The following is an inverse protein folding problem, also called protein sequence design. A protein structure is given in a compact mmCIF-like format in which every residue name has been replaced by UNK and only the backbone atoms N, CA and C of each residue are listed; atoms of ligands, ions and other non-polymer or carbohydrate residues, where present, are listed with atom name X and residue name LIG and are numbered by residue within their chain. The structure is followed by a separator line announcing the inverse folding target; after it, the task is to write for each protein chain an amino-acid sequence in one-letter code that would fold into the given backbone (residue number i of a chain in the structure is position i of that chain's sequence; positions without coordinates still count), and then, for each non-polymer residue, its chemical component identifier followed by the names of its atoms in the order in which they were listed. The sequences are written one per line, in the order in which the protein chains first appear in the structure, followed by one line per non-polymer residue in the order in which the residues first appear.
data_IF_220755287498
#
_entry.id   IF_220755287498
#
_cell.length_a   1.000
_cell.length_b   1.000
_cell.length_c   1.000
_cell.angle_alpha   90.00
_cell.angle_beta   90.00
_cell.angle_gamma   90.00
#
_symmetry.space_group_name_H-M   'P 1'
#
loop_
_entity.id
_entity.type
_entity.pdbx_description
1 polymer ?
#
# COMPACT_ATOMS: atom_id res chain seq x y z
N UNK A 1 -34.45 -9.89 -11.27
CA UNK A 1 -33.78 -8.83 -11.97
C UNK A 1 -32.15 -8.64 -11.23
N UNK A 2 -31.15 -8.82 -11.77
CA UNK A 2 -29.87 -8.44 -11.58
C UNK A 2 -29.55 -7.07 -10.95
N UNK A 3 -29.08 -7.62 -9.80
CA UNK A 3 -28.68 -6.20 -9.04
C UNK A 3 -27.93 -5.13 -9.94
N UNK A 4 -27.95 -3.50 -9.38
CA UNK A 4 -27.32 -2.61 -9.71
C UNK A 4 -25.45 -2.99 -10.18
N UNK A 5 -24.82 -4.01 -8.87
CA UNK A 5 -23.92 -3.76 -9.29
C UNK A 5 -23.79 -4.84 -10.51
N UNK A 6 -24.27 -5.72 -10.87
CA UNK A 6 -24.18 -7.01 -11.14
C UNK A 6 -24.72 -6.34 -13.14
N UNK A 7 -25.51 -5.48 -13.01
CA UNK A 7 -25.60 -4.81 -14.66
C UNK A 7 -23.96 -3.89 -14.48
N UNK A 8 -23.80 -2.98 -13.50
CA UNK A 8 -22.86 -2.30 -13.65
C UNK A 8 -21.11 -2.91 -14.23
N UNK A 9 -21.16 -4.30 -13.50
CA UNK A 9 -19.71 -4.98 -13.56
C UNK A 9 -20.46 -5.75 -15.54
N UNK A 10 -21.00 -5.82 -15.73
CA UNK A 10 -21.79 -6.75 -17.18
C UNK A 10 -20.91 -5.49 -18.16
N UNK A 11 -21.46 -4.38 -17.81
CA UNK A 11 -21.08 -3.25 -18.73
C UNK A 11 -19.44 -3.35 -18.97
N UNK A 12 -19.02 -3.20 -17.51
CA UNK A 12 -17.51 -2.71 -17.65
C UNK A 12 -16.91 -4.36 -17.78
N UNK A 13 -17.04 -5.52 -18.09
CA UNK A 13 -16.82 -6.59 -18.25
C UNK A 13 -16.86 -6.65 -19.82
N UNK A 14 -18.38 -6.08 -20.50
CA UNK A 14 -17.95 -6.07 -21.91
C UNK A 14 -17.28 -4.89 -22.70
N UNK A 15 -16.92 -3.56 -22.48
CA UNK A 15 -15.80 -2.52 -22.23
C UNK A 15 -14.42 -3.43 -22.35
N UNK A 16 -14.20 -3.44 -21.30
CA UNK A 16 -12.98 -4.41 -21.09
C UNK A 16 -12.60 -5.64 -22.32
N UNK A 17 -13.69 -6.03 -22.65
CA UNK A 17 -13.29 -7.36 -23.43
C UNK A 17 -13.64 -6.52 -24.87
N UNK A 18 -14.11 -5.91 -25.37
CA UNK A 18 -13.77 -4.94 -26.71
C UNK A 18 -12.52 -4.60 -26.57
N UNK A 19 -11.83 -3.71 -25.73
CA UNK A 19 -10.78 -3.02 -25.91
C UNK A 19 -9.45 -4.35 -26.05
N UNK A 20 -9.46 -5.21 -25.07
CA UNK A 20 -8.60 -6.31 -25.45
C UNK A 20 -8.77 -7.31 -26.59
N UNK A 21 -9.96 -7.51 -27.05
CA UNK A 21 -9.90 -8.20 -28.62
C UNK A 21 -9.23 -7.32 -29.76
N UNK A 22 -9.87 -6.17 -29.28
CA UNK A 22 -9.13 -5.05 -30.32
C UNK A 22 -7.60 -5.00 -30.54
N UNK A 23 -6.90 -4.98 -29.40
CA UNK A 23 -5.51 -4.92 -28.92
C UNK A 23 -4.98 -6.35 -29.53
N UNK A 24 -5.57 -7.70 -29.14
CA UNK A 24 -5.30 -9.14 -29.37
C UNK A 24 -4.99 -8.94 -31.07
N UNK A 25 -6.04 -8.54 -31.88
CA UNK A 25 -5.91 -8.16 -33.16
C UNK A 25 -4.75 -6.49 -33.87
N UNK A 26 -4.53 -5.92 -33.24
CA UNK A 26 -4.17 -4.94 -33.60
C UNK A 26 -2.38 -5.26 -34.61
N UNK A 27 -2.77 -4.75 -35.68
CA UNK A 27 -1.11 -4.44 -36.95
C UNK A 27 -0.53 -3.84 -36.10
N UNK A 28 0.41 -4.44 -35.86
CA UNK A 28 1.93 -4.17 -35.08
C UNK A 28 1.85 -4.92 -33.83
N UNK A 29 0.88 -5.30 -33.28
CA UNK A 29 0.71 -5.95 -31.86
C UNK A 29 2.06 -7.23 -31.99
N UNK A 30 2.82 -7.24 -30.87
CA UNK A 30 3.88 -8.04 -30.69
C UNK A 30 3.29 -9.38 -30.45
N UNK A 31 3.88 -10.37 -30.38
CA UNK A 31 3.38 -11.55 -29.19
C UNK A 31 2.83 -11.59 -28.28
N UNK A 32 3.94 -10.57 -27.57
CA UNK A 32 4.01 -10.51 -26.03
C UNK A 32 2.76 -9.85 -26.08
N UNK A 33 2.68 -8.84 -26.57
CA UNK A 33 1.24 -7.91 -26.16
C UNK A 33 -0.29 -8.86 -26.38
N UNK A 34 -0.26 -9.61 -26.93
CA UNK A 34 -1.28 -10.95 -27.76
C UNK A 34 -1.62 -11.65 -26.18
N UNK A 35 -0.02 -11.91 -26.16
CA UNK A 35 -0.37 -13.05 -24.78
C UNK A 35 -0.78 -12.25 -23.17
N UNK A 36 -0.25 -11.01 -23.06
CA UNK A 36 -0.68 -10.23 -22.17
C UNK A 36 -2.10 -10.27 -22.60
N UNK A 37 -2.85 -9.66 -23.26
CA UNK A 37 -3.75 -9.08 -23.25
C UNK A 37 -4.99 -10.73 -23.57
N UNK A 38 -4.80 -11.75 -23.70
CA UNK A 38 -5.07 -12.96 -23.40
C UNK A 38 -5.05 -13.46 -22.05
N UNK A 39 -4.11 -13.18 -21.45
CA UNK A 39 -4.35 -13.69 -19.64
C UNK A 39 -5.06 -12.66 -19.10
N UNK A 40 -5.16 -11.05 -19.75
CA UNK A 40 -6.16 -10.10 -19.24
C UNK A 40 -7.37 -10.48 -19.53
N UNK A 41 -7.62 -11.29 -20.34
CA UNK A 41 -9.01 -11.68 -21.18
C UNK A 41 -9.42 -12.61 -20.12
N UNK A 42 -8.93 -14.21 -19.78
CA UNK A 42 -8.75 -14.96 -18.70
C UNK A 42 -9.09 -14.56 -17.34
N UNK A 43 -8.65 -13.38 -16.67
CA UNK A 43 -8.47 -12.84 -15.58
C UNK A 43 -9.61 -12.41 -15.22
N UNK A 44 -10.16 -11.39 -16.40
CA UNK A 44 -11.44 -11.15 -16.56
C UNK A 44 -12.66 -11.45 -16.82
N UNK A 45 -12.67 -13.09 -17.55
CA UNK A 45 -13.69 -13.76 -17.68
C UNK A 45 -13.96 -14.64 -15.91
N UNK A 46 -12.62 -15.04 -15.18
CA UNK A 46 -13.05 -14.99 -13.95
C UNK A 46 -13.63 -14.31 -12.86
N UNK A 47 -13.13 -13.22 -13.04
CA UNK A 47 -13.88 -12.15 -11.84
C UNK A 47 -15.44 -11.85 -12.55
N UNK A 48 -16.08 -11.91 -13.91
CA UNK A 48 -17.50 -12.24 -13.97
C UNK A 48 -17.84 -13.11 -14.03
N UNK A 49 -17.18 -14.66 -14.06
CA UNK A 49 -17.83 -15.34 -14.27
C UNK A 49 -18.13 -15.63 -12.80
N UNK A 50 -17.65 -14.78 -11.37
CA UNK A 50 -17.93 -14.64 -10.19
C UNK A 50 -19.12 -13.88 -9.49
N UNK A 51 -19.74 -13.94 -10.16
CA UNK A 51 -21.35 -12.99 -10.83
C UNK A 51 -22.38 -13.47 -9.56
N UNK A 52 -22.36 -13.00 -8.51
CA UNK A 52 -22.96 -13.08 -7.58
C UNK A 52 -22.75 -12.94 -5.65
N UNK A 53 -21.80 -12.31 -6.25
CA UNK A 53 -20.49 -12.16 -5.14
C UNK A 53 -21.89 -10.90 -4.46
N UNK A 54 -21.75 -11.27 -3.17
CA UNK A 54 -22.98 -10.35 -1.97
C UNK A 54 -21.85 -9.28 -1.03
N UNK A 55 -20.57 -10.45 -0.85
CA UNK A 55 -19.19 -9.93 -0.10
C UNK A 55 -18.77 -8.81 -0.51
N UNK A 56 -18.21 -7.68 0.52
CA UNK A 56 -17.37 -6.41 0.34
C UNK A 56 -16.00 -6.83 -0.01
N UNK A 57 -15.65 -7.81 0.78
CA UNK A 57 -14.08 -8.16 0.45
C UNK A 57 -13.94 -9.31 -0.82
N UNK A 58 -15.00 -9.91 -1.45
CA UNK A 58 -14.41 -10.82 -2.35
C UNK A 58 -15.11 -9.76 -3.54
N UNK A 59 -16.09 -9.11 -3.81
CA UNK A 59 -16.12 -7.78 -4.66
C UNK A 59 -14.82 -6.78 -5.20
N UNK A 60 -13.97 -6.75 -4.06
CA UNK A 60 -13.04 -5.82 -3.58
C UNK A 60 -11.71 -6.63 -4.16
N UNK A 61 -11.69 -8.06 -4.23
CA UNK A 61 -10.60 -8.66 -4.85
C UNK A 61 -10.59 -8.96 -6.31
N UNK A 62 -11.99 -9.09 -6.83
CA UNK A 62 -11.98 -8.90 -8.19
C UNK A 62 -12.14 -8.03 -9.07
N UNK A 63 -12.19 -6.59 -8.50
CA UNK A 63 -12.73 -5.40 -8.41
C UNK A 63 -10.90 -4.80 -8.69
N UNK A 64 -10.17 -5.17 -7.80
CA UNK A 64 -8.61 -4.95 -7.59
C UNK A 64 -7.83 -5.87 -8.34
N UNK A 65 -7.82 -6.78 -8.68
CA UNK A 65 -7.34 -7.87 -9.34
C UNK A 65 -7.65 -7.33 -10.99
N UNK A 66 -8.85 -7.16 -11.67
CA UNK A 66 -9.36 -6.21 -12.68
C UNK A 66 -8.44 -4.84 -12.92
N UNK A 67 -9.02 -4.47 -12.18
CA UNK A 67 -8.23 -2.95 -12.11
C UNK A 67 -6.81 -2.81 -12.74
N UNK A 68 -5.99 -3.86 -11.75
CA UNK A 68 -4.31 -3.82 -11.64
C UNK A 68 -4.15 -4.57 -13.38
N UNK A 69 -4.82 -5.72 -13.43
CA UNK A 69 -4.95 -6.25 -14.52
C UNK A 69 -5.01 -5.81 -16.19
N UNK A 70 -5.38 -4.16 -16.33
CA UNK A 70 -5.98 -3.40 -17.00
C UNK A 70 -5.15 -2.62 -17.31
N UNK A 71 -4.71 -1.79 -15.95
CA UNK A 71 -3.45 -1.01 -16.18
C UNK A 71 -2.21 -1.43 -16.09
N UNK A 72 -1.74 -2.72 -15.82
CA UNK A 72 -0.65 -2.96 -16.56
C UNK A 72 -0.46 -3.51 -17.90
N UNK A 73 -1.40 -4.05 -18.25
CA UNK A 73 -1.33 -3.90 -19.73
C UNK A 73 -1.65 -2.57 -20.55
N UNK A 74 -1.92 -2.20 -20.45
CA UNK A 74 -2.49 -0.80 -20.99
C UNK A 74 -1.03 0.52 -20.88
N UNK A 75 -0.23 -0.23 -19.69
CA UNK A 75 1.01 0.70 -19.41
C UNK A 75 2.35 0.32 -19.84
N UNK A 76 2.03 -1.64 -20.10
CA UNK A 76 3.30 -1.88 -20.80
C UNK A 76 3.27 -2.28 -22.22
N UNK A 77 2.25 -1.86 -22.78
CA UNK A 77 2.00 -1.77 -24.61
C UNK A 77 2.81 -0.43 -25.21
N UNK A 78 3.03 -0.77 -26.28
CA UNK A 78 3.50 -0.01 -27.28
C UNK A 78 2.23 1.21 -27.52
N UNK A 79 2.59 2.54 -27.36
CA UNK A 79 1.22 3.41 -27.20
C UNK A 79 0.94 3.41 -29.07
N UNK A 80 1.75 3.28 -29.72
CA UNK A 80 1.35 3.97 -31.10
C UNK A 80 0.39 2.41 -31.97
N UNK A 81 0.45 1.49 -31.56
CA UNK A 81 0.00 0.24 -31.87
C UNK A 81 -1.56 0.49 -31.76
N UNK A 82 -2.17 0.60 -31.01
CA UNK A 82 -3.56 0.63 -30.57
C UNK A 82 -3.93 1.72 -29.05
N UNK A 83 -3.57 2.88 -29.72
CA UNK A 83 -3.63 4.27 -28.69
C UNK A 83 -5.18 4.48 -27.81
N UNK A 84 -6.14 4.13 -28.97
CA UNK A 84 -7.98 4.26 -28.32
C UNK A 84 -8.11 2.65 -27.35
N UNK A 85 -7.72 2.21 -27.87
CA UNK A 85 -7.77 0.84 -26.89
C UNK A 85 -7.20 0.78 -25.60
N UNK A 86 -5.91 1.35 -25.67
CA UNK A 86 -5.32 1.06 -24.46
C UNK A 86 -5.41 2.46 -23.47
N UNK A 87 -6.00 3.65 -24.06
CA UNK A 87 -7.23 4.74 -23.32
C UNK A 87 -7.99 3.68 -22.79
N UNK A 88 -9.21 3.22 -23.88
CA UNK A 88 -10.71 2.18 -22.90
C UNK A 88 -10.35 1.16 -22.13
N UNK A 89 -8.82 0.74 -21.96
CA UNK A 89 -8.33 -0.13 -20.76
C UNK A 89 -8.48 0.86 -19.69
N UNK A 90 -7.55 2.35 -19.82
CA UNK A 90 -7.45 2.51 -19.03
C UNK A 90 -8.42 3.42 -18.20
N UNK A 91 -9.69 3.99 -18.84
CA UNK A 91 -10.91 4.25 -18.36
C UNK A 91 -11.53 2.96 -17.85
N UNK A 92 -11.64 1.67 -18.51
CA UNK A 92 -12.03 0.42 -17.81
C UNK A 92 -11.58 0.30 -16.83
N UNK A 93 -10.48 0.70 -16.28
CA UNK A 93 -9.92 0.40 -15.18
C UNK A 93 -10.28 0.92 -13.80
N UNK A 94 -10.42 2.64 -14.48
CA UNK A 94 -10.83 3.26 -13.47
C UNK A 94 -11.83 3.32 -13.28
N UNK A 95 -12.92 3.10 -13.76
CA UNK A 95 -14.53 2.74 -13.45
C UNK A 95 -14.96 1.45 -12.80
N UNK A 96 -14.04 0.18 -12.69
CA UNK A 96 -13.80 -0.63 -11.69
C UNK A 96 -13.09 -0.13 -10.26
N UNK A 97 -12.62 0.81 -10.13
CA UNK A 97 -11.88 1.44 -9.03
C UNK A 97 -13.22 2.19 -8.84
N UNK A 98 -13.73 2.79 -9.68
CA UNK A 98 -15.64 3.80 -9.08
C UNK A 98 -16.24 2.48 -8.38
N UNK A 99 -16.37 1.78 -8.98
CA UNK A 99 -17.50 0.46 -8.59
C UNK A 99 -17.00 0.04 -7.23
N UNK A 100 -16.00 -0.54 -6.89
CA UNK A 100 -15.51 -0.31 -5.08
C UNK A 100 -15.38 0.57 -4.50
N UNK A 101 -15.16 1.51 -5.05
CA UNK A 101 -15.67 3.05 -3.95
C UNK A 101 -17.13 3.03 -3.84
N UNK A 102 -17.88 2.02 -4.85
CA UNK A 102 -19.22 3.06 -4.59
C UNK A 102 -19.92 1.38 -3.80
N UNK A 103 -19.02 0.13 -3.81
CA UNK A 103 -19.65 -1.10 -3.08
C UNK A 103 -19.25 -0.40 -1.64
N UNK A 104 -17.82 0.09 -1.74
CA UNK A 104 -17.41 0.69 -0.05
C UNK A 104 -18.61 1.76 0.73
N UNK A 105 -19.18 2.13 -0.07
CA UNK A 105 -20.12 3.43 0.49
C UNK A 105 -21.50 2.26 1.35
N UNK A 106 -21.84 1.52 0.18
CA UNK A 106 -22.84 0.31 0.34
C UNK A 106 -22.70 -0.37 1.94
N UNK A 107 -21.05 -0.43 1.87
CA UNK A 107 -20.81 -1.59 3.32
C UNK A 107 -20.53 -0.63 4.03
N UNK A 108 -19.86 0.61 4.26
CA UNK A 108 -19.75 1.75 5.26
C UNK A 108 -20.90 2.66 4.91
N UNK A 109 -22.35 2.71 5.71
CA UNK A 109 -22.88 3.63 4.85
C UNK A 109 -22.36 4.95 5.86
N UNK A 110 -22.26 6.39 5.68
CA UNK A 110 -21.90 7.64 6.95
C UNK A 110 -22.88 7.97 7.79
N UNK A 111 -23.26 7.09 8.33
CA UNK A 111 -23.88 6.98 9.55
C UNK A 111 -23.41 6.64 10.80
N UNK A 112 -22.05 7.19 11.19
CA UNK A 112 -21.31 7.24 12.46
C UNK A 112 -20.81 8.53 12.21
N UNK A 113 -21.03 9.60 13.59
CA UNK A 113 -20.29 10.78 14.05
C UNK A 113 -19.59 11.32 13.21
N UNK A 114 -19.74 12.79 13.64
CA UNK A 114 -19.07 13.95 13.59
C UNK A 114 -17.29 13.87 14.62
N UNK A 115 -16.89 13.23 13.68
CA UNK A 115 -14.98 13.34 14.59
C UNK A 115 -14.55 14.75 14.16
N UNK A 116 -14.40 15.21 15.00
CA UNK A 116 -13.92 16.60 15.14
C UNK A 116 -12.84 16.95 13.52
N UNK A 117 -13.29 17.74 12.83
CA UNK A 117 -12.73 18.13 12.24
C UNK A 117 -11.36 18.89 12.66
N UNK A 118 -9.96 17.95 12.73
CA UNK A 118 -8.93 19.15 13.44
C UNK A 118 -8.12 19.18 12.37
N UNK A 119 -8.81 20.02 11.65
CA UNK A 119 -7.59 20.70 10.67
C UNK A 119 -6.63 21.38 10.65
N UNK A 120 -5.55 21.01 10.70
CA UNK A 120 -4.28 20.97 9.84
C UNK A 120 -3.57 19.18 9.26
N UNK A 121 -2.85 19.71 8.34
CA UNK A 121 -2.66 18.67 7.46
C UNK A 121 -0.73 18.59 7.75
N UNK A 122 -0.55 19.56 8.40
CA UNK A 122 0.78 19.78 8.72
C UNK A 122 1.12 19.55 10.29
N UNK A 123 -0.23 19.38 11.26
CA UNK A 123 -0.11 18.76 12.69
C UNK A 123 0.14 17.17 12.53
N UNK A 124 1.35 16.59 12.41
CA UNK A 124 1.48 15.29 13.02
C UNK A 124 1.05 15.28 14.75
N UNK A 125 -0.24 14.29 14.72
CA UNK A 125 -0.69 14.14 15.56
C UNK A 125 0.31 13.82 16.52
N UNK A 126 0.32 13.67 17.94
CA UNK A 126 1.27 13.40 19.09
C UNK A 126 0.40 11.94 18.92
N UNK A 127 0.44 10.84 17.99
CA UNK A 127 -0.21 9.65 18.41
C UNK A 127 0.96 8.89 17.85
N UNK A 128 1.48 9.61 18.41
CA UNK A 128 3.44 8.67 17.92
C UNK A 128 3.40 7.31 17.61
N UNK A 129 3.55 7.07 16.50
CA UNK A 129 4.49 5.58 16.65
C UNK A 129 5.45 5.01 17.82
N UNK A 130 5.00 4.37 18.01
CA UNK A 130 5.55 3.54 19.10
C UNK A 130 7.18 3.52 18.44
N UNK A 131 8.24 4.27 18.85
CA UNK A 131 9.89 3.73 18.40
C UNK A 131 9.50 2.53 17.69
N UNK A 132 10.50 2.39 17.15
CA UNK A 132 10.44 0.46 16.38
C UNK A 132 11.23 0.28 17.58
N UNK A 133 10.46 -0.86 18.20
CA UNK A 133 10.88 -1.42 19.04
C UNK A 133 12.39 -2.15 19.23
N UNK A 134 13.16 -2.03 20.31
CA UNK A 134 14.14 -1.95 20.32
C UNK A 134 14.60 -3.50 19.96
N UNK A 135 15.16 -3.78 18.26
CA UNK A 135 15.62 -5.06 17.81
C UNK A 135 16.18 -5.81 18.58
N UNK A 136 17.19 -4.89 19.48
CA UNK A 136 17.92 -5.67 20.56
C UNK A 136 17.28 -6.12 21.65
N UNK A 137 16.00 -6.23 22.36
CA UNK A 137 15.65 -6.71 22.88
C UNK A 137 14.22 -8.15 23.32
N UNK A 138 13.68 -7.98 22.27
CA UNK A 138 12.78 -8.93 21.41
C UNK A 138 13.45 -10.66 22.44
N UNK A 139 13.05 -10.99 23.33
CA UNK A 139 13.70 -12.72 23.47
C UNK A 139 12.23 -13.42 22.80
N UNK A 140 12.98 -14.53 22.16
CA UNK A 140 12.19 -15.42 21.01
C UNK A 140 10.56 -15.53 21.27
N UNK A 141 10.12 -16.02 19.84
CA UNK A 141 9.92 -17.95 20.17
C UNK A 141 10.22 -18.15 18.50
N UNK A 142 11.06 -19.18 18.94
CA UNK A 142 11.37 -20.41 17.87
C UNK A 142 10.48 -20.27 17.25
N UNK A 143 10.94 -19.92 15.65
CA UNK A 143 10.06 -20.19 14.23
C UNK A 143 10.79 -19.04 13.30
N UNK A 144 11.61 -18.50 13.36
CA UNK A 144 11.99 -17.43 12.16
C UNK A 144 12.40 -17.86 10.97
N UNK A 145 11.49 -17.81 9.76
CA UNK A 145 11.72 -18.78 8.42
C UNK A 145 13.21 -18.11 8.28
N UNK A 146 14.09 -18.50 7.30
CA UNK A 146 15.52 -18.19 6.47
C UNK A 146 15.62 -16.97 6.11
N UNK A 147 16.18 -15.87 6.62
CA UNK A 147 17.05 -14.94 6.07
C UNK A 147 16.47 -14.68 4.68
N UNK A 148 15.14 -13.72 4.47
CA UNK A 148 14.99 -13.14 3.57
C UNK A 148 13.60 -13.54 2.97
N UNK A 149 13.19 -14.62 3.82
CA UNK A 149 11.84 -15.00 3.12
C UNK A 149 10.80 -15.03 4.56
N UNK A 150 9.63 -14.59 3.89
CA UNK A 150 8.41 -14.90 4.64
C UNK A 150 7.48 -16.23 5.06
N UNK A 151 7.46 -16.27 6.15
CA UNK A 151 6.90 -17.97 6.54
C UNK A 151 5.22 -18.23 5.51
N UNK A 152 4.90 -18.96 4.76
CA UNK A 152 4.02 -19.79 3.70
C UNK A 152 2.37 -19.09 4.37
N UNK A 153 2.44 -19.31 5.76
CA UNK A 153 1.34 -19.17 6.43
C UNK A 153 1.07 -17.61 6.35
N UNK A 154 1.77 -16.93 6.47
CA UNK A 154 1.91 -15.19 6.85
C UNK A 154 1.63 -14.42 5.76
N UNK A 155 2.51 -15.55 4.56
CA UNK A 155 2.68 -15.09 3.37
C UNK A 155 1.01 -14.87 2.51
N UNK A 156 0.41 -15.88 2.72
CA UNK A 156 -0.69 -16.41 2.46
C UNK A 156 -1.99 -15.44 2.98
N UNK A 157 -2.13 -15.03 4.16
CA UNK A 157 -2.33 -13.75 5.01
C UNK A 157 -2.44 -12.56 4.60
N UNK A 158 -1.34 -12.27 4.09
CA UNK A 158 -1.04 -10.89 3.64
C UNK A 158 -1.60 -10.17 2.19
N UNK A 159 -1.33 -11.81 1.80
CA UNK A 159 -1.43 -11.78 0.46
C UNK A 159 -3.07 -11.38 0.28
N UNK A 160 -4.07 -12.39 0.95
CA UNK A 160 -5.17 -12.18 1.04
C UNK A 160 -6.15 -10.66 1.81
N UNK A 161 -5.44 -10.27 2.66
CA UNK A 161 -5.92 -9.27 3.45
C UNK A 161 -5.12 -7.93 2.33
N UNK A 162 -4.33 -8.09 1.56
CA UNK A 162 -3.59 -6.96 0.71
C UNK A 162 -4.81 -6.94 -0.68
N UNK A 163 -5.39 -8.08 -0.70
CA UNK A 163 -6.42 -8.43 -2.29
C UNK A 163 -7.57 -7.74 -2.03
N UNK A 164 -8.08 -7.87 -0.50
CA UNK A 164 -9.22 -7.63 -0.66
C UNK A 164 -9.30 -6.17 0.26
N UNK A 165 -8.33 -5.93 0.48
CA UNK A 165 -8.27 -4.56 1.14
C UNK A 165 -9.11 -3.29 0.10
N UNK A 166 -10.15 -2.44 1.11
CA UNK A 166 -10.31 -1.59 0.64
C UNK A 166 -10.21 -0.21 1.35
N UNK A 167 -10.33 1.02 0.83
CA UNK A 167 -9.96 2.12 1.42
C UNK A 167 -11.75 2.80 2.06
N UNK A 168 -11.43 2.91 3.70
CA UNK A 168 -13.11 3.57 3.75
C UNK A 168 -13.54 4.85 2.80
N UNK A 169 -14.78 4.90 2.77
CA UNK A 169 -15.05 6.23 1.91
C UNK A 169 -14.77 7.41 2.16
N UNK A 170 -14.80 7.68 3.40
CA UNK A 170 -14.64 9.11 4.58
C UNK A 170 -13.47 8.93 4.84
N UNK A 171 -12.63 8.34 4.45
CA UNK A 171 -11.51 8.48 4.49
C UNK A 171 -10.11 8.05 2.96
N UNK A 172 -10.68 8.59 1.83
CA UNK A 172 -10.32 8.29 0.54
C UNK A 172 -9.46 9.52 0.51
N UNK A 173 -9.77 10.84 0.50
CA UNK A 173 -9.15 12.05 1.06
C UNK A 173 -8.10 12.02 1.22
N UNK A 174 -8.11 11.42 2.63
CA UNK A 174 -6.59 11.66 3.56
C UNK A 174 -6.16 10.54 2.81
N UNK A 175 -5.71 9.63 2.56
CA UNK A 175 -5.37 8.42 2.25
C UNK A 175 -4.86 8.88 0.56
N UNK A 176 -5.27 9.75 -0.39
CA UNK A 176 -4.78 10.07 -1.37
C UNK A 176 -4.19 11.29 -1.23
N UNK A 177 -4.12 12.39 -0.02
CA UNK A 177 -3.19 13.33 0.66
C UNK A 177 -1.60 12.62 0.57
N UNK A 178 -1.67 11.52 1.28
CA UNK A 178 -0.85 10.87 1.95
C UNK A 178 0.09 10.27 0.15
N UNK A 179 -0.51 9.07 -0.52
CA UNK A 179 -0.22 9.29 -1.94
C UNK A 179 0.49 10.11 -2.38
N UNK A 180 -0.32 11.67 -2.85
CA UNK A 180 0.13 12.58 -3.03
C UNK A 180 1.45 12.91 -2.84
N UNK A 181 1.44 13.38 -1.57
CA UNK A 181 2.59 14.01 -1.67
C UNK A 181 3.94 13.06 -0.74
N UNK A 182 3.42 11.49 -1.10
CA UNK A 182 4.72 10.02 -1.20
C UNK A 182 5.34 10.63 -2.71
N UNK A 183 4.53 10.26 -3.64
CA UNK A 183 4.52 10.71 -5.30
C UNK A 183 5.26 11.87 -5.41
N UNK A 184 5.19 13.24 -4.74
CA UNK A 184 5.79 14.69 -5.10
C UNK A 184 7.30 14.61 -4.91
N UNK A 185 7.33 13.39 -3.96
CA UNK A 185 8.56 13.16 -3.41
C UNK A 185 9.60 11.97 -3.76
N UNK A 186 9.17 11.49 -5.11
CA UNK A 186 9.23 9.77 -5.28
C UNK A 186 10.78 10.21 -5.77
N UNK A 187 10.89 10.67 -6.29
CA UNK A 187 12.88 10.88 -7.22
C UNK A 187 13.89 10.76 -5.69
N UNK A 188 13.40 11.96 -5.02
CA UNK A 188 14.63 11.79 -3.44
C UNK A 188 14.49 10.28 -2.80
N UNK A 189 13.06 9.45 -2.71
CA UNK A 189 13.15 8.03 -2.48
C UNK A 189 14.06 7.10 -3.42
N UNK A 190 13.56 7.29 -4.46
CA UNK A 190 14.35 6.53 -5.61
C UNK A 190 16.19 6.59 -5.48
N UNK A 191 16.73 7.95 -5.36
CA UNK A 191 17.74 8.10 -4.58
C UNK A 191 18.18 7.17 -3.87
N UNK A 192 17.59 7.01 -2.36
CA UNK A 192 18.10 6.52 -1.34
C UNK A 192 17.86 5.24 -1.36
N UNK A 193 16.65 4.75 -2.41
CA UNK A 193 16.03 3.42 -2.24
C UNK A 193 17.06 2.63 -3.45
N UNK A 194 17.24 2.91 -4.68
CA UNK A 194 18.44 2.37 -5.47
C UNK A 194 19.73 1.96 -5.26
N UNK A 195 20.26 3.14 -4.20
CA UNK A 195 21.67 2.38 -3.92
C UNK A 195 21.54 1.12 -2.66
N UNK A 196 20.29 0.49 -2.40
CA UNK A 196 20.16 -0.07 -1.24
C UNK A 196 19.30 -1.62 -1.87
N UNK A 197 18.94 -1.30 -3.22
CA UNK A 197 17.83 -1.91 -3.79
C UNK A 197 16.41 -1.95 -3.25
N UNK A 198 16.01 -1.08 -2.53
CA UNK A 198 14.61 -0.88 -1.79
C UNK A 198 13.75 -0.16 -2.33
N UNK A 199 12.59 -0.68 -2.99
CA UNK A 199 12.01 0.28 -3.09
C UNK A 199 11.06 1.64 -2.93
N UNK A 200 11.32 2.80 -3.57
CA UNK A 200 10.93 4.18 -3.38
C UNK A 200 9.84 4.15 -2.68
N UNK A 201 8.91 3.45 -2.93
CA UNK A 201 7.53 3.41 -2.30
C UNK A 201 7.33 2.92 -0.54
N UNK A 202 8.53 1.75 -0.20
CA UNK A 202 8.43 1.33 0.79
C UNK A 202 9.13 2.31 2.02
N UNK A 203 10.61 3.21 1.51
CA UNK A 203 10.65 4.02 2.25
C UNK A 203 9.63 5.15 2.29
N UNK A 204 9.04 5.68 1.43
CA UNK A 204 7.95 6.75 1.66
C UNK A 204 6.97 6.52 2.22
N UNK A 205 6.79 5.39 2.66
CA UNK A 205 5.49 4.85 3.72
C UNK A 205 6.27 5.42 4.86
N UNK A 206 7.49 4.70 5.46
CA UNK A 206 7.73 4.80 6.53
C UNK A 206 8.10 6.65 6.81
N UNK A 207 8.47 6.83 5.95
CA UNK A 207 8.76 8.20 5.72
C UNK A 207 7.56 9.19 6.19
N UNK A 208 6.56 8.89 5.81
CA UNK A 208 4.96 9.35 5.39
C UNK A 208 4.66 9.26 7.38
N UNK A 209 4.79 7.92 7.71
CA UNK A 209 3.95 7.26 8.64
C UNK A 209 4.79 7.73 10.04
N UNK A 210 5.91 7.66 10.16
CA UNK A 210 7.00 8.29 11.38
C UNK A 210 7.44 9.42 11.07
N UNK A 211 7.48 10.52 10.25
CA UNK A 211 7.48 11.46 10.69
C UNK A 211 6.55 13.18 9.85
N UNK A 212 6.07 12.28 9.56
CA UNK A 212 4.72 13.47 8.48
C UNK A 212 5.80 13.99 7.02
N UNK A 213 6.46 12.90 6.39
CA UNK A 213 7.21 13.82 5.50
C UNK A 213 8.44 14.83 5.73
N UNK A 214 8.79 14.59 6.54
CA UNK A 214 9.82 15.82 7.34
C UNK A 214 11.05 15.79 6.70
N UNK A 215 11.82 15.92 5.69
CA UNK A 215 13.18 16.10 5.19
C UNK A 215 13.78 16.96 5.98
N UNK A 216 13.54 17.66 7.02
CA UNK A 216 14.79 18.19 8.26
C UNK A 216 15.32 17.26 8.82
N UNK A 217 14.50 15.83 9.44
CA UNK A 217 14.70 14.72 10.21
C UNK A 217 15.42 13.91 10.18
N UNK A 218 16.24 13.06 10.91
CA UNK A 218 16.55 12.21 10.63
C UNK A 218 15.39 10.66 10.68
N UNK A 219 15.35 10.04 10.02
CA UNK A 219 14.44 9.11 9.30
C UNK A 219 14.70 8.05 10.93
N UNK A 220 15.99 8.11 11.30
CA UNK A 220 16.13 6.98 12.48
C UNK A 220 14.80 7.08 13.72
N UNK A 221 14.73 8.87 14.19
CA UNK A 221 13.59 8.81 15.14
C UNK A 221 13.50 9.86 15.06
N UNK A 222 13.04 11.36 14.43
CA UNK A 222 12.92 12.38 13.82
C UNK A 222 13.42 13.95 14.61
N UNK A 223 15.05 13.32 15.26
CA UNK A 223 15.35 14.30 15.57
C UNK A 223 16.22 14.80 14.23
N UNK A 224 16.50 16.20 14.48
CA UNK A 224 16.84 17.34 13.55
C UNK A 224 18.40 17.01 12.77
N UNK A 225 18.87 17.42 11.53
CA UNK A 225 19.22 16.85 10.90
C UNK A 225 21.13 17.32 11.18
N UNK A 226 20.61 18.63 11.87
CA UNK A 226 21.91 19.35 12.06
C UNK A 226 22.87 18.90 13.39
N UNK A 227 22.43 17.75 13.70
CA UNK A 227 23.79 16.72 14.75
C UNK A 227 23.55 15.35 14.51
N UNK A 228 24.23 14.79 15.67
CA UNK A 228 23.93 13.45 15.54
C UNK A 228 22.58 12.59 16.00
N UNK A 229 21.73 12.07 16.04
CA UNK A 229 21.06 11.40 16.78
C UNK A 229 20.91 10.91 18.55
N UNK A 230 20.19 11.72 19.11
CA UNK A 230 20.18 11.76 20.48
C UNK A 230 19.40 10.22 20.86
N UNK A 231 17.87 10.93 20.38
CA UNK A 231 16.96 9.49 20.65
C UNK A 231 17.38 8.44 20.03
N UNK A 232 17.08 7.34 20.74
CA UNK A 232 17.77 5.79 20.07
C UNK A 232 17.30 5.37 19.01
N UNK A 233 18.11 5.47 17.79
CA UNK A 233 19.38 4.49 18.10
C UNK A 233 20.67 5.99 17.99
N UNK A 234 21.24 6.02 19.57
CA UNK A 234 21.95 7.17 19.99
C UNK A 234 23.70 7.36 18.54
N UNK A 235 23.70 8.60 18.47
CA UNK A 235 25.12 9.11 17.57
C UNK A 235 24.92 8.03 16.20
N UNK A 236 23.94 8.50 15.80
CA UNK A 236 23.53 8.27 14.46
C UNK A 236 23.40 9.75 13.38
N UNK A 237 23.85 9.33 12.02
CA UNK A 237 24.75 8.94 11.27
C UNK A 237 25.93 8.43 11.98
N UNK A 238 26.81 7.33 11.68
CA UNK A 238 28.18 6.92 12.21
C UNK A 238 28.89 7.79 11.36
N UNK A 239 28.67 7.99 10.06
CA UNK A 239 29.48 8.31 9.16
C UNK A 239 29.52 9.93 8.79
N UNK A 240 30.68 11.02 8.43
CA UNK A 240 30.19 12.04 7.82
C UNK A 240 30.46 12.76 9.26
N UNK A 241 30.24 14.20 8.90
CA UNK A 241 29.98 15.63 10.16
C UNK A 241 28.63 15.80 9.88
N UNK A 242 27.85 16.29 10.46
CA UNK A 242 26.57 17.17 10.83
C UNK A 242 27.15 18.88 9.75
N UNK A 243 26.01 19.18 9.26
CA UNK A 243 24.89 19.26 8.90
C UNK A 243 24.67 18.01 8.26
N UNK A 244 23.43 17.12 8.20
CA UNK A 244 23.49 16.09 7.17
C UNK A 244 22.69 15.92 6.15
N UNK A 245 22.41 15.39 4.95
CA UNK A 245 21.30 15.57 3.84
C UNK A 245 20.31 14.63 4.66
N UNK A 246 18.93 14.35 4.24
CA UNK A 246 18.37 14.05 4.51
C UNK A 246 18.63 12.24 3.78
N UNK A 247 18.70 12.54 2.73
CA UNK A 247 19.45 11.15 1.95
C UNK A 247 20.75 10.24 2.37
N UNK A 248 21.55 11.04 2.72
CA UNK A 248 22.89 10.72 4.04
C UNK A 248 21.93 9.84 5.16
N UNK A 249 21.50 10.31 5.99
CA UNK A 249 21.04 9.83 7.29
C UNK A 249 19.98 8.47 7.02
N UNK A 250 19.08 8.84 5.62
CA UNK A 250 17.99 7.85 5.44
C UNK A 250 18.66 6.31 5.22
N UNK A 251 20.17 6.51 4.29
CA UNK A 251 20.81 5.34 3.84
C UNK A 251 21.26 4.96 5.38
N UNK A 252 22.14 5.44 6.50
CA UNK A 252 22.29 4.73 7.32
C UNK A 252 21.01 4.36 7.91
N UNK A 253 19.98 5.25 8.39
CA UNK A 253 18.61 4.70 9.08
C UNK A 253 18.31 3.23 8.25
N UNK A 254 18.16 2.96 7.01
CA UNK A 254 18.12 1.75 6.46
C UNK A 254 18.88 0.56 6.37
N UNK A 255 19.91 0.73 6.15
CA UNK A 255 21.13 0.11 6.99
C UNK A 255 20.93 -0.75 8.46
N UNK A 256 21.26 0.58 9.41
CA UNK A 256 20.90 0.53 10.70
C UNK A 256 19.74 -1.13 11.10
N UNK A 257 19.16 -0.80 10.39
CA UNK A 257 17.69 -1.73 9.63
C UNK A 257 18.03 -3.12 9.40
N UNK A 258 19.12 -3.39 9.16
CA UNK A 258 19.30 -4.54 7.93
C UNK A 258 18.54 -4.42 6.73
N UNK A 259 17.76 -3.25 6.22
CA UNK A 259 16.84 -3.43 5.09
C UNK A 259 17.95 -3.73 3.65
N UNK A 260 18.50 -3.00 3.81
CA UNK A 260 19.63 -3.11 3.10
C UNK A 260 20.02 -4.91 2.24
N UNK A 261 20.07 -6.28 3.41
CA UNK A 261 19.74 -7.19 3.28
C UNK A 261 18.68 -8.26 2.67
N UNK A 262 17.65 -7.70 2.98
CA UNK A 262 16.00 -8.41 2.28
C UNK A 262 16.03 -7.60 1.21
N UNK A 263 15.57 -9.22 0.63
CA UNK A 263 15.28 -8.93 -1.48
C UNK A 263 13.84 -9.63 -1.55
N UNK A 264 12.79 -9.48 -0.61
CA UNK A 264 11.95 -10.01 -1.25
C UNK A 264 10.67 -8.70 -0.77
N UNK A 265 10.45 -8.24 -1.57
CA UNK A 265 9.77 -7.23 -1.98
C UNK A 265 8.92 -7.25 -2.51
N UNK A 266 8.17 -8.31 -2.34
CA UNK A 266 6.56 -9.14 -3.22
C UNK A 266 5.97 -8.11 -1.84
N UNK A 267 4.29 -8.24 -1.81
CA UNK A 267 3.61 -8.04 -1.36
C UNK A 267 3.97 -8.50 -0.12
N UNK A 268 3.83 -9.51 0.34
CA UNK A 268 4.11 -10.45 1.55
C UNK A 268 5.32 -9.77 2.50
N UNK A 269 5.96 -9.97 1.80
CA UNK A 269 7.53 -9.07 2.16
C UNK A 269 7.56 -7.97 2.86
N UNK A 270 6.92 -6.76 1.42
CA UNK A 270 6.68 -5.90 2.65
C UNK A 270 5.78 -5.13 3.30
N UNK A 271 4.96 -5.82 4.00
CA UNK A 271 3.78 -5.70 4.95
C UNK A 271 4.50 -6.72 5.41
N UNK A 272 5.38 -7.63 5.39
CA UNK A 272 6.30 -8.49 7.21
C UNK A 272 7.27 -7.39 7.48
N UNK A 273 7.45 -6.58 6.77
CA UNK A 273 9.08 -5.70 6.90
C UNK A 273 8.04 -4.08 7.82
N UNK A 274 7.10 -3.88 7.36
CA UNK A 274 6.14 -2.84 7.78
C UNK A 274 5.73 -3.22 9.26
N UNK A 275 5.32 -4.74 9.02
CA UNK A 275 4.42 -5.09 10.59
C UNK A 275 5.85 -4.84 11.95
N UNK A 276 6.99 -5.50 11.00
CA UNK A 276 8.04 -5.74 11.82
C UNK A 276 8.75 -4.38 12.14
N UNK A 277 8.44 -3.25 11.60
CA UNK A 277 9.45 -2.32 11.79
C UNK A 277 8.29 -1.34 12.61
N UNK A 278 7.11 -1.63 12.98
CA UNK A 278 5.92 -1.25 13.92
C UNK A 278 6.33 -2.09 15.15
N UNK A 279 6.34 -2.97 14.66
CA UNK A 279 6.31 -4.79 15.73
C UNK A 279 4.61 -5.35 15.45
N UNK A 280 4.96 -6.68 15.98
CA UNK A 280 3.41 -7.69 15.64
C UNK A 280 2.89 -7.85 16.71
N UNK A 281 2.90 -6.65 17.81
CA UNK A 281 2.24 -7.23 19.13
C UNK A 281 0.92 -6.72 18.89
N UNK A 282 0.25 -6.31 17.78
CA UNK A 282 -0.92 -6.48 17.43
C UNK A 282 -1.62 -8.13 17.61
N UNK A 283 -0.59 -8.92 16.94
CA UNK A 283 -1.28 -10.39 16.62
C UNK A 283 -1.67 -11.44 17.66
N UNK A 284 -1.50 -10.69 19.00
CA UNK A 284 -1.47 -11.54 20.32
C UNK A 284 -2.61 -11.00 20.32
N UNK A 285 -3.56 -9.60 20.40
CA UNK A 285 -4.69 -9.76 20.21
C UNK A 285 -5.95 -9.88 19.36
N UNK A 286 -5.39 -11.05 18.17
CA UNK A 286 -5.70 -11.40 16.61
C UNK A 286 -6.59 -10.06 16.03
N UNK A 287 -6.05 -9.09 16.36
CA UNK A 287 -6.25 -8.06 15.17
C UNK A 287 -5.23 -7.75 13.89
N UNK A 288 -5.88 -7.46 12.77
CA UNK A 288 -5.08 -6.42 12.15
C UNK A 288 -4.45 -5.25 12.36
N UNK A 289 -2.37 -5.36 12.44
CA UNK A 289 -2.34 -3.85 12.86
C UNK A 289 -2.75 -2.43 12.20
N UNK A 290 -3.48 -1.68 13.18
CA UNK A 290 -3.79 -0.37 12.49
C UNK A 290 -2.23 0.08 11.55
N UNK A 291 -0.93 0.02 12.01
CA UNK A 291 0.09 0.47 11.54
C UNK A 291 -0.18 0.29 9.53
N UNK A 292 -0.45 -0.90 9.45
CA UNK A 292 -0.88 -1.64 8.31
C UNK A 292 -2.24 -1.44 7.62
N UNK A 293 -3.65 -1.13 8.45
CA UNK A 293 -4.39 -1.33 7.71
C UNK A 293 -5.39 -0.30 7.87
N UNK A 294 -5.43 0.92 9.37
CA UNK A 294 -5.71 1.57 9.48
C UNK A 294 -6.32 2.64 8.17
N UNK A 295 -7.63 2.93 7.92
CA UNK A 295 -8.22 3.46 6.80
C UNK A 295 -8.56 2.13 6.26
N UNK A 296 -8.78 1.02 6.61
CA UNK A 296 -9.35 0.35 5.02
C UNK A 296 -10.55 -0.76 6.03
N UNK A 297 -11.08 -1.58 5.61
CA UNK A 297 -12.07 -2.63 5.50
C UNK A 297 -11.52 -3.68 6.37
N UNK A 298 -10.13 -3.82 6.99
CA UNK A 298 -9.82 -4.63 7.49
C UNK A 298 -8.97 -4.26 9.41
N UNK A 299 -9.76 -3.01 9.42
CA UNK A 299 -9.37 -2.35 10.89
C UNK A 299 -10.61 -1.85 11.27
N UNK A 300 -10.89 -1.81 12.45
CA UNK A 300 -11.56 -1.20 13.07
C UNK A 300 -11.62 -0.32 14.65
N UNK A 301 -11.30 -0.89 15.54
CA UNK A 301 -10.76 -0.49 16.57
C UNK A 301 -9.34 -1.31 17.10
N UNK A 302 -8.91 -1.30 18.37
CA UNK A 302 -7.92 -1.42 18.91
C UNK A 302 -6.53 -1.27 18.77
N UNK A 303 -5.70 0.09 19.43
CA UNK A 303 -4.52 0.41 19.33
C UNK A 303 -3.82 0.16 20.78
N UNK A 304 -2.37 0.42 20.80
CA UNK A 304 -1.65 0.30 21.38
C UNK A 304 -1.20 2.24 21.91
N UNK A 305 -2.17 2.46 22.86
CA UNK A 305 -1.86 4.02 23.17
C UNK A 305 -0.91 4.50 23.98
N UNK A 306 -0.16 3.62 24.56
CA UNK A 306 1.08 3.52 25.17
C UNK A 306 1.97 2.48 25.47
N UNK A 307 3.24 2.34 25.41
CA UNK A 307 3.97 1.47 25.19
C UNK A 307 3.66 0.46 26.33
N UNK A 308 3.10 -0.71 26.25
CA UNK A 308 2.91 -1.64 26.29
C UNK A 308 1.26 -1.66 27.17
N UNK A 309 0.14 -0.60 26.82
CA UNK A 309 -0.76 -0.22 26.62
C UNK A 309 -1.60 -0.35 25.91
N UNK A 310 -2.31 -1.48 25.45
CA UNK A 310 -3.14 -1.96 24.52
C UNK A 310 -4.58 -1.34 25.07
N UNK A 311 -5.35 -0.19 24.10
CA UNK A 311 -6.82 -0.41 24.37
C UNK A 311 -7.74 -0.82 22.77
N UNK A 312 -8.58 -1.93 23.37
CA UNK A 312 -9.58 -2.11 22.67
C UNK A 312 -10.48 -1.14 21.67
N UNK A 313 -10.88 -0.08 21.93
CA UNK A 313 -11.67 0.77 21.44
C UNK A 313 -11.01 1.97 20.64
N UNK A 314 -9.91 2.15 21.23
CA UNK A 314 -9.26 2.92 20.80
C UNK A 314 -8.76 2.56 19.38
N UNK A 315 -9.31 3.91 17.76
CA UNK A 315 -9.07 3.77 16.78
C UNK A 315 -7.79 4.98 16.37
N UNK A 316 -7.19 4.76 15.33
CA UNK A 316 -6.23 5.24 14.88
C UNK A 316 -6.33 6.05 13.63
N UNK A 317 -5.86 7.48 14.26
CA UNK A 317 -6.48 8.85 13.30
C UNK A 317 -5.17 8.70 12.02
N UNK A 318 -4.22 7.88 11.81
CA UNK A 318 -3.41 7.76 10.61
C UNK A 318 -3.36 6.51 10.11
N UNK A 319 -3.12 7.10 9.05
CA UNK A 319 -3.10 5.99 7.06
C UNK A 319 -2.48 4.66 7.80
N UNK A 320 -3.27 3.29 7.47
CA UNK A 320 -2.03 2.26 7.20
C UNK A 320 -1.32 2.10 6.36
N UNK A 321 0.17 1.46 5.99
CA UNK A 321 0.87 1.75 5.09
C UNK A 321 0.45 0.69 4.16
N UNK A 322 -0.29 -1.00 4.70
CA UNK A 322 -0.91 -1.04 3.60
C UNK A 322 -1.83 -0.25 2.54
N UNK A 323 -2.59 -0.10 3.52
CA UNK A 323 -3.86 1.10 2.78
C UNK A 323 -3.19 2.03 1.60
N UNK A 324 -2.32 2.58 2.27
CA UNK A 324 -1.36 3.61 1.05
C UNK A 324 -0.88 2.76 0.13
N UNK A 325 -0.49 1.34 0.29
CA UNK A 325 0.47 1.30 -0.97
C UNK A 325 -1.21 0.30 -1.82
N UNK A 326 -2.10 0.32 -1.44
CA UNK A 326 -3.22 -0.29 -2.14
C UNK A 326 -3.88 0.38 -2.93
N UNK A 327 -3.78 2.14 -2.12
CA UNK A 327 -3.97 3.28 -2.88
C UNK A 327 -2.84 3.54 -4.42
N UNK A 328 -1.69 3.69 -4.60
CA UNK A 328 -0.64 3.74 -5.08
C UNK A 328 -0.87 3.03 -6.02
N UNK A 329 -1.30 1.66 -5.94
CA UNK A 329 -1.37 0.54 -6.87
C UNK A 329 -2.48 0.50 -7.68
N UNK A 330 -3.93 1.43 -7.09
CA UNK A 330 -4.85 1.69 -7.67
C UNK A 330 -5.13 2.67 -8.31
N UNK A 331 -4.38 3.86 -8.13
CA UNK A 331 -3.76 4.85 -8.86
C UNK A 331 -3.14 4.77 -10.30
N UNK A 332 -1.67 3.17 -10.05
CA UNK A 332 -0.93 2.92 -10.98
C UNK A 332 0.73 3.72 -10.46
N UNK A 333 0.05 4.56 -9.47
CA UNK A 333 1.92 5.17 -9.16
C UNK A 333 2.67 4.24 -9.05
N UNK A 334 2.45 2.66 -8.53
CA UNK A 334 3.15 1.40 -8.28
C UNK A 334 2.57 0.52 -9.10
N UNK A 335 3.43 -0.08 -9.44
CA UNK A 335 3.31 -1.75 -9.85
C UNK A 335 3.80 -2.87 -9.11
N UNK A 336 3.24 -3.14 -8.49
CA UNK A 336 3.95 -4.35 -7.94
C UNK A 336 4.34 -5.44 -8.76
N UNK A 337 5.26 -6.56 -7.99
CA UNK A 337 6.19 -7.68 -9.29
C UNK A 337 5.58 -8.67 -8.73
#
# INVERSE_FOLDING_TARGET
MPTRFEGDLAVLYAGALHHLTVLMHAPGASHADRERARGALLRLHRAYSATGIKNLAQRAAELNALASTLRNLAGGADESIAPLELEGLRDTAEEARRMLVRAAREAFPEDAAQAPRDDDPDVVADDSAVPPHDRSGSSNPSSEPPVGRVAPDRRDEYEALFDTCVVRPDKVDKVNWYAKKMSEHQRRYDEVGGALDIPWWFIGAIHGLESGFAFDRHLHNGDPLGARTKRVPPGRPTDGEPPFTWETSARDALRYMKLDQWGDWSVSGTLYQWEAYNGFGYRKYKINSPYLWSFSNHYESGKYIRDHVFDTEATSNQCGAATLLRSLVNSGAVRLR
#
